data_IF_517351390867
#
_entry.id   IF_517351390867
#
_cell.length_a   1.000
_cell.length_b   1.000
_cell.length_c   1.000
_cell.angle_alpha   90.00
_cell.angle_beta   90.00
_cell.angle_gamma   90.00
#
_symmetry.space_group_name_H-M   'P 1'
#
loop_
_entity.id
_entity.type
_entity.pdbx_description
1 polymer ?
#
# COMPACT_ATOMS: atom_id res chain seq x y z
N UNK A 1 -38.26 -17.81 -55.87
CA UNK A 1 -36.77 -16.86 -56.24
C UNK A 1 -38.39 -15.63 -56.54
N UNK A 2 -37.97 -14.75 -56.01
CA UNK A 2 -39.26 -13.83 -54.75
C UNK A 2 -40.05 -12.74 -56.10
N UNK A 3 -41.10 -12.40 -54.95
CA UNK A 3 -42.30 -11.65 -55.58
C UNK A 3 -42.12 -10.12 -56.14
N UNK A 4 -42.60 -9.27 -56.75
CA UNK A 4 -42.97 -8.24 -57.17
C UNK A 4 -43.48 -7.27 -55.99
N UNK A 5 -43.09 -6.06 -56.56
CA UNK A 5 -43.81 -4.44 -56.29
C UNK A 5 -44.45 -4.23 -54.83
N UNK A 6 -44.04 -3.52 -53.76
CA UNK A 6 -44.72 -2.28 -54.21
C UNK A 6 -44.61 -1.38 -52.90
N UNK A 7 -44.51 0.34 -53.60
CA UNK A 7 -44.08 1.65 -52.56
C UNK A 7 -45.39 1.38 -51.44
N UNK A 8 -45.18 2.32 -50.38
CA UNK A 8 -45.77 3.09 -49.39
C UNK A 8 -45.54 4.12 -49.25
N UNK A 9 -46.31 5.48 -48.66
CA UNK A 9 -45.89 7.05 -48.81
C UNK A 9 -46.44 7.35 -47.32
N UNK A 10 -46.18 8.36 -46.40
CA UNK A 10 -47.07 9.38 -45.62
C UNK A 10 -48.16 9.01 -44.54
N UNK A 11 -47.57 9.50 -43.29
CA UNK A 11 -48.42 9.93 -42.14
C UNK A 11 -49.16 9.67 -41.26
N UNK A 12 -49.10 10.11 -40.06
CA UNK A 12 -50.05 10.32 -39.23
C UNK A 12 -49.17 10.41 -37.63
N UNK A 13 -49.43 11.25 -36.84
CA UNK A 13 -49.28 11.96 -35.39
C UNK A 13 -50.60 11.09 -34.76
N UNK A 14 -50.83 10.61 -33.35
CA UNK A 14 -49.99 10.79 -32.02
C UNK A 14 -50.93 9.84 -31.16
N UNK A 15 -49.96 9.31 -30.10
CA UNK A 15 -50.99 8.99 -28.91
C UNK A 15 -49.61 9.27 -27.43
N UNK A 16 -49.69 9.69 -26.66
CA UNK A 16 -49.01 9.76 -25.47
C UNK A 16 -49.36 8.36 -24.16
N UNK A 17 -47.81 8.36 -24.11
CA UNK A 17 -48.36 7.28 -22.54
C UNK A 17 -47.24 7.83 -22.06
N UNK A 18 -47.26 7.76 -20.17
CA UNK A 18 -46.75 8.30 -18.84
C UNK A 18 -45.82 8.22 -18.57
N UNK A 19 -44.64 9.47 -18.31
CA UNK A 19 -44.09 9.60 -17.65
C UNK A 19 -43.85 8.62 -16.06
N UNK A 20 -42.61 7.30 -16.41
CA UNK A 20 -42.37 6.75 -15.04
C UNK A 20 -41.48 7.55 -14.52
N UNK A 21 -41.87 8.40 -13.58
CA UNK A 21 -40.58 8.62 -12.48
C UNK A 21 -39.22 7.82 -12.31
N UNK A 22 -38.03 8.26 -13.02
CA UNK A 22 -36.78 7.53 -12.69
C UNK A 22 -36.93 8.26 -11.54
N UNK A 23 -36.51 7.52 -10.27
CA UNK A 23 -35.94 7.79 -9.01
C UNK A 23 -34.41 7.70 -9.16
N UNK A 24 -33.98 9.03 -8.91
CA UNK A 24 -32.64 9.78 -8.88
C UNK A 24 -31.58 8.88 -7.88
N UNK A 25 -31.17 7.69 -8.13
CA UNK A 25 -29.99 7.04 -7.68
C UNK A 25 -28.99 7.84 -7.30
N UNK A 26 -28.48 7.50 -6.21
CA UNK A 26 -27.37 8.68 -5.67
C UNK A 26 -25.89 8.45 -6.74
N UNK A 27 -25.47 9.62 -7.25
CA UNK A 27 -24.29 9.49 -7.96
C UNK A 27 -23.13 9.40 -6.38
N UNK A 28 -23.06 8.59 -6.85
CA UNK A 28 -21.55 8.21 -5.65
C UNK A 28 -20.72 8.87 -6.96
N UNK A 29 -19.26 9.87 -5.91
CA UNK A 29 -18.33 10.30 -6.90
C UNK A 29 -17.38 9.44 -7.17
N UNK A 30 -17.86 8.49 -8.43
CA UNK A 30 -16.55 7.33 -8.81
C UNK A 30 -15.27 8.18 -9.27
N UNK A 31 -15.00 9.62 -9.63
CA UNK A 31 -14.26 10.33 -10.16
C UNK A 31 -12.64 10.11 -9.69
N UNK A 32 -12.63 10.24 -8.13
CA UNK A 32 -11.19 10.34 -7.63
C UNK A 32 -10.32 9.40 -7.28
N UNK A 33 -10.84 8.28 -7.74
CA UNK A 33 -10.53 6.52 -7.60
C UNK A 33 -9.47 6.26 -8.75
N UNK A 34 -9.72 6.84 -10.12
CA UNK A 34 -9.28 6.68 -11.16
C UNK A 34 -7.91 7.50 -11.89
N UNK A 35 -7.88 8.24 -11.61
CA UNK A 35 -6.50 9.19 -11.26
C UNK A 35 -5.40 9.00 -10.19
N UNK A 36 -3.81 8.26 -10.54
CA UNK A 36 -3.33 8.35 -9.51
C UNK A 36 -2.99 9.90 -9.44
N UNK A 37 -2.85 10.47 -7.78
CA UNK A 37 -2.08 11.34 -7.56
C UNK A 37 -1.23 11.70 -7.74
N UNK A 38 -1.06 13.05 -7.26
CA UNK A 38 0.79 13.61 -7.61
C UNK A 38 1.60 13.15 -6.75
N UNK A 39 1.40 12.73 -5.72
CA UNK A 39 2.31 12.24 -4.60
C UNK A 39 2.89 10.70 -5.10
N UNK A 40 1.74 9.97 -5.41
CA UNK A 40 1.94 8.91 -5.12
C UNK A 40 3.12 8.81 -6.80
N UNK A 41 2.63 9.70 -7.93
CA UNK A 41 3.56 9.77 -9.18
C UNK A 41 4.78 10.03 -8.68
N UNK A 42 5.11 10.94 -8.10
CA UNK A 42 6.43 10.91 -7.39
C UNK A 42 6.82 10.29 -6.66
N UNK A 43 6.58 10.07 -5.40
CA UNK A 43 7.32 9.19 -4.44
C UNK A 43 7.21 8.18 -4.98
N UNK A 44 6.24 7.46 -5.29
CA UNK A 44 5.81 6.33 -5.86
C UNK A 44 6.91 5.44 -6.50
N UNK A 45 5.68 6.21 -7.92
CA UNK A 45 5.96 5.48 -9.59
C UNK A 45 7.39 5.83 -9.80
N UNK A 46 7.81 7.19 -9.67
CA UNK A 46 9.28 7.64 -10.47
C UNK A 46 10.05 6.97 -9.50
N UNK A 47 10.35 6.87 -8.46
CA UNK A 47 11.29 6.22 -7.00
C UNK A 47 11.38 4.81 -7.42
N UNK A 48 10.25 4.10 -7.42
CA UNK A 48 10.17 2.64 -7.52
C UNK A 48 11.46 2.53 -8.79
N UNK A 49 10.60 3.35 -10.57
CA UNK A 49 11.53 3.02 -11.52
C UNK A 49 13.25 3.03 -11.51
N UNK A 50 13.31 4.59 -10.47
CA UNK A 50 14.42 4.98 -10.48
C UNK A 50 15.58 3.88 -9.99
N UNK A 51 14.89 3.64 -8.81
CA UNK A 51 15.48 2.52 -8.02
C UNK A 51 15.65 1.07 -8.12
N UNK A 52 14.85 0.58 -9.32
CA UNK A 52 14.72 -0.60 -9.73
C UNK A 52 15.92 -1.58 -10.09
N UNK A 53 16.73 -1.52 -9.81
CA UNK A 53 17.59 -2.26 -10.27
C UNK A 53 18.84 -2.74 -8.83
N UNK A 54 18.85 -1.43 -8.26
CA UNK A 54 19.11 -1.43 -6.73
C UNK A 54 17.96 -2.40 -5.45
N UNK A 55 17.11 -2.14 -5.77
CA UNK A 55 15.94 -2.62 -5.02
C UNK A 55 15.76 -4.23 -5.21
N UNK A 56 15.77 -4.73 -7.11
CA UNK A 56 15.64 -5.98 -6.95
C UNK A 56 17.36 -6.81 -6.24
N UNK A 57 18.39 -5.96 -6.60
CA UNK A 57 19.95 -6.67 -5.85
C UNK A 57 19.70 -6.85 -4.04
N UNK A 58 18.80 -6.11 -3.78
CA UNK A 58 18.69 -6.19 -2.45
C UNK A 58 17.35 -6.76 -1.42
N UNK A 59 16.35 -7.02 -2.35
CA UNK A 59 14.89 -7.69 -1.75
C UNK A 59 14.99 -8.95 -2.37
N UNK A 60 15.49 -10.10 -1.57
CA UNK A 60 15.73 -11.44 -2.25
C UNK A 60 14.63 -12.12 -1.23
N UNK A 61 15.05 -11.91 0.40
CA UNK A 61 14.27 -12.55 1.44
C UNK A 61 13.05 -12.75 2.05
N UNK A 62 12.93 -13.87 1.35
CA UNK A 62 11.04 -14.29 1.75
C UNK A 62 10.77 -14.46 2.89
N UNK A 63 9.62 -13.74 3.52
CA UNK A 63 8.97 -13.51 4.39
C UNK A 63 8.63 -14.87 4.73
N UNK A 64 8.40 -15.59 5.84
CA UNK A 64 7.95 -16.69 6.27
C UNK A 64 6.74 -16.76 6.85
N UNK A 65 5.68 -15.96 6.98
CA UNK A 65 4.31 -15.87 7.13
C UNK A 65 3.78 -15.99 5.35
N UNK A 66 4.31 -15.44 4.34
CA UNK A 66 4.38 -15.76 2.98
C UNK A 66 4.61 -17.06 2.55
N UNK A 67 5.52 -17.31 2.85
CA UNK A 67 6.15 -18.40 1.74
C UNK A 67 5.10 -19.98 2.63
N UNK A 68 4.99 -19.44 3.83
CA UNK A 68 3.81 -20.84 4.14
C UNK A 68 2.87 -20.86 4.04
N UNK A 69 1.88 -19.24 3.67
CA UNK A 69 0.72 -19.02 3.12
C UNK A 69 1.03 -19.89 1.50
N UNK A 70 1.51 -19.11 0.64
CA UNK A 70 1.54 -19.79 -0.50
C UNK A 70 1.88 -21.44 -0.87
N UNK A 71 2.73 -21.70 0.48
CA UNK A 71 2.69 -23.25 0.69
C UNK A 71 1.60 -24.20 0.85
N UNK A 72 0.52 -23.09 1.57
CA UNK A 72 -0.72 -23.87 2.07
C UNK A 72 -1.32 -24.50 1.07
N UNK A 73 -1.75 -23.67 -0.06
CA UNK A 73 -2.00 -23.51 -1.08
C UNK A 73 -2.38 -25.06 -2.06
N UNK A 74 -3.62 -25.66 -2.79
CA UNK A 74 -3.78 -26.92 -3.13
C UNK A 74 -2.66 -26.71 -4.35
N UNK A 75 -2.42 -27.79 -5.34
CA UNK A 75 -1.80 -27.99 -6.27
C UNK A 75 -2.63 -27.30 -7.32
N UNK A 76 -1.91 -26.55 -8.72
CA UNK A 76 -2.80 -26.22 -9.38
C UNK A 76 -3.31 -24.81 -9.00
N UNK A 77 -3.15 -24.51 -8.29
CA UNK A 77 -3.55 -23.08 -7.45
C UNK A 77 -3.10 -22.20 -8.72
N UNK A 78 -4.01 -20.81 -9.24
CA UNK A 78 -3.17 -19.78 -9.44
C UNK A 78 -2.96 -18.76 -8.77
N UNK A 79 -2.42 -18.06 -8.58
CA UNK A 79 -1.75 -16.88 -7.96
C UNK A 79 -1.22 -15.76 -8.61
N UNK A 80 -2.74 -14.51 -7.74
CA UNK A 80 -2.48 -13.27 -8.61
C UNK A 80 -1.32 -12.63 -7.53
N UNK A 81 0.22 -11.91 -8.01
CA UNK A 81 0.78 -11.38 -6.80
C UNK A 81 0.26 -9.50 -7.44
N UNK A 82 -0.31 -8.74 -6.26
CA UNK A 82 -0.54 -7.45 -6.83
C UNK A 82 0.63 -6.44 -6.35
N UNK A 83 1.46 -5.82 -6.87
CA UNK A 83 2.53 -5.65 -6.45
C UNK A 83 3.47 -6.04 -6.94
N UNK A 84 4.05 -6.94 -7.72
CA UNK A 84 5.00 -8.80 -7.35
C UNK A 84 6.28 -8.07 -7.38
N UNK A 85 6.72 -6.06 -7.14
CA UNK A 85 7.63 -6.17 -8.02
C UNK A 85 9.18 -6.48 -8.46
N UNK A 86 10.45 -6.95 -7.48
CA UNK A 86 10.92 -8.05 -8.01
C UNK A 86 10.59 -9.49 -8.40
N UNK A 87 9.77 -9.43 -7.94
CA UNK A 87 8.96 -11.10 -8.50
C UNK A 87 9.90 -12.31 -7.60
N UNK A 88 10.28 -11.48 -6.17
CA UNK A 88 10.77 -12.45 -5.42
C UNK A 88 9.91 -13.64 -5.30
N UNK A 89 7.54 -13.92 -5.04
CA UNK A 89 7.49 -14.58 -4.63
C UNK A 89 6.70 -15.07 -5.79
N UNK A 90 6.99 -14.87 -7.28
CA UNK A 90 6.91 -15.66 -8.35
C UNK A 90 7.67 -16.80 -8.19
N UNK A 91 7.09 -18.10 -8.77
CA UNK A 91 7.59 -19.24 -8.65
C UNK A 91 8.05 -19.59 -7.38
N UNK A 92 7.20 -19.31 -6.38
CA UNK A 92 7.55 -20.06 -5.07
C UNK A 92 7.49 -21.39 -4.44
N UNK A 93 6.23 -21.39 -5.23
CA UNK A 93 5.64 -22.89 -4.91
C UNK A 93 5.20 -23.44 -6.57
N UNK A 94 6.11 -24.73 -7.18
CA UNK A 94 6.08 -24.76 -8.83
C UNK A 94 4.93 -25.86 -8.57
N UNK A 95 4.15 -26.01 -7.66
CA UNK A 95 3.41 -26.66 -8.37
C UNK A 95 2.07 -25.32 -8.19
N UNK A 96 1.97 -24.41 -8.22
CA UNK A 96 0.75 -23.41 -8.53
C UNK A 96 1.97 -22.33 -9.51
N UNK A 97 0.37 -21.87 -10.46
CA UNK A 97 0.76 -20.93 -11.49
C UNK A 97 0.43 -19.73 -10.82
N UNK A 98 1.77 -18.71 -11.13
CA UNK A 98 1.48 -17.43 -11.01
C UNK A 98 1.76 -16.56 -12.14
N UNK A 99 0.76 -15.11 -11.77
CA UNK A 99 0.82 -14.13 -12.30
C UNK A 99 0.98 -12.56 -11.58
N UNK A 100 2.08 -12.22 -11.81
CA UNK A 100 2.09 -10.80 -11.25
C UNK A 100 1.84 -9.37 -11.98
N UNK A 101 1.10 -8.51 -11.20
CA UNK A 101 1.12 -6.78 -12.13
C UNK A 101 2.22 -6.53 -10.65
N UNK A 102 2.77 -5.11 -11.20
CA UNK A 102 3.00 -3.61 -10.46
C UNK A 102 2.97 -2.65 -11.71
N UNK A 103 3.05 -1.61 -10.95
CA UNK A 103 2.80 -0.56 -11.37
C UNK A 103 4.03 0.25 -12.03
N UNK A 104 5.58 -0.04 -11.45
CA UNK A 104 6.89 0.27 -11.99
C UNK A 104 6.96 -0.98 -13.54
N UNK A 105 7.18 -0.36 -14.72
CA UNK A 105 7.66 -1.36 -15.72
C UNK A 105 9.06 -1.45 -15.64
N UNK A 106 10.10 -0.82 -15.37
CA UNK A 106 11.54 -1.79 -14.86
C UNK A 106 11.32 -2.83 -13.76
N UNK A 107 10.58 -2.79 -12.89
CA UNK A 107 10.54 -4.24 -12.01
C UNK A 107 9.75 -5.03 -12.46
N UNK A 108 8.81 -4.86 -13.43
CA UNK A 108 7.94 -5.77 -14.37
C UNK A 108 9.38 -6.51 -15.84
N UNK A 109 9.39 -5.87 -16.15
CA UNK A 109 11.15 -6.12 -17.23
C UNK A 109 12.03 -7.22 -16.73
N UNK A 110 12.16 -6.67 -15.20
CA UNK A 110 13.41 -7.57 -14.23
C UNK A 110 12.60 -8.96 -14.11
N UNK A 111 11.22 -9.15 -14.63
CA UNK A 111 10.36 -10.21 -14.14
C UNK A 111 10.12 -11.21 -15.46
N UNK A 112 10.07 -10.12 -16.27
CA UNK A 112 9.91 -10.63 -17.34
C UNK A 112 11.58 -11.42 -18.02
N UNK A 113 12.82 -10.64 -17.99
CA UNK A 113 14.22 -11.26 -17.97
C UNK A 113 14.10 -12.53 -17.19
N UNK A 114 13.40 -12.99 -16.20
CA UNK A 114 12.98 -14.43 -15.24
C UNK A 114 12.38 -15.13 -15.76
N UNK A 115 11.36 -15.44 -17.46
CA UNK A 115 10.90 -15.74 -17.70
C UNK A 115 8.84 -16.06 -16.74
N UNK A 116 9.18 -15.22 -15.69
CA UNK A 116 7.69 -14.32 -15.09
C UNK A 116 6.81 -14.45 -16.15
N UNK A 117 5.31 -15.07 -15.95
CA UNK A 117 4.11 -14.35 -16.51
C UNK A 117 4.04 -12.81 -15.87
N UNK A 118 4.19 -11.39 -16.21
CA UNK A 118 4.31 -10.55 -15.37
C UNK A 118 3.38 -9.12 -16.40
N UNK A 119 2.72 -8.34 -15.92
CA UNK A 119 2.27 -6.98 -16.61
C UNK A 119 1.99 -5.83 -15.77
N UNK A 120 2.14 -4.43 -16.59
CA UNK A 120 2.06 -2.92 -15.95
C UNK A 120 0.89 -3.19 -15.64
N UNK A 121 0.42 -2.66 -14.00
CA UNK A 121 -0.74 -2.60 -13.94
C UNK A 121 -0.94 -1.68 -12.62
N UNK A 122 -2.12 -1.12 -12.29
CA UNK A 122 -1.76 -0.30 -11.22
C UNK A 122 -2.70 -1.08 -10.10
N UNK A 123 -2.49 -1.47 -9.26
CA UNK A 123 -3.37 -2.47 -8.06
C UNK A 123 -4.97 -1.90 -7.67
N UNK A 124 -5.13 -0.54 -8.09
CA UNK A 124 -6.66 0.13 -7.94
C UNK A 124 -7.43 -0.43 -9.14
N UNK A 125 -6.50 -1.39 -10.04
CA UNK A 125 -7.29 -1.49 -11.56
C UNK A 125 -6.51 -2.83 -12.04
N UNK A 126 -7.12 -3.99 -11.06
CA UNK A 126 -6.36 -5.20 -11.93
C UNK A 126 -6.77 -5.45 -13.26
N UNK A 127 -5.63 -5.63 -13.95
CA UNK A 127 -6.24 -6.09 -15.27
C UNK A 127 -6.83 -7.84 -15.81
N UNK A 128 -7.40 -8.39 -14.42
CA UNK A 128 -7.83 -9.68 -14.66
C UNK A 128 -9.23 -9.78 -14.39
N UNK A 129 -9.97 -10.64 -14.62
CA UNK A 129 -11.49 -11.03 -14.71
C UNK A 129 -11.94 -11.65 -13.24
N UNK A 130 -13.26 -11.18 -12.91
CA UNK A 130 -13.80 -11.36 -11.52
C UNK A 130 -13.52 -12.40 -10.95
N UNK A 131 -13.49 -13.39 -9.91
CA UNK A 131 -13.35 -14.59 -10.03
C UNK A 131 -12.06 -14.92 -11.01
N UNK A 132 -11.19 -14.88 -11.12
CA UNK A 132 -10.36 -15.37 -11.67
C UNK A 132 -8.80 -16.45 -11.07
N UNK A 133 -8.41 -15.57 -10.25
CA UNK A 133 -7.51 -16.65 -9.35
C UNK A 133 -7.88 -17.35 -8.20
N UNK A 134 -7.41 -18.03 -8.05
CA UNK A 134 -7.35 -19.24 -6.30
C UNK A 134 -7.15 -18.71 -5.45
N UNK A 135 -5.88 -17.60 -5.57
CA UNK A 135 -5.41 -16.66 -4.47
C UNK A 135 -5.23 -15.68 -5.00
N UNK A 136 -5.16 -14.38 -4.01
CA UNK A 136 -4.27 -13.27 -4.35
C UNK A 136 -3.59 -12.86 -3.28
N UNK A 137 -2.07 -12.22 -3.85
CA UNK A 137 -1.43 -11.99 -2.45
C UNK A 137 -1.00 -9.61 -3.17
N UNK A 138 -1.23 -9.09 -2.33
CA UNK A 138 -0.42 -7.79 -1.95
C UNK A 138 0.51 -7.56 -0.88
N UNK A 139 1.72 -7.99 -0.86
CA UNK A 139 2.49 -7.69 -0.08
C UNK A 139 3.33 -6.64 -0.47
N UNK A 140 2.87 -5.85 1.25
CA UNK A 140 4.27 -4.07 0.82
C UNK A 140 3.29 -3.45 -0.18
N UNK A 141 2.55 -3.35 -0.38
CA UNK A 141 1.46 -2.27 -1.54
C UNK A 141 1.07 -1.13 -0.88
N UNK A 142 -0.26 -1.41 -0.23
CA UNK A 142 -1.24 -0.53 0.10
C UNK A 142 -0.53 0.37 0.95
N UNK A 143 0.46 0.49 1.49
CA UNK A 143 0.94 1.31 1.83
C UNK A 143 1.96 2.95 0.84
N UNK A 144 1.53 2.37 -0.13
CA UNK A 144 2.27 3.34 -1.22
C UNK A 144 0.78 4.14 -1.73
N UNK A 145 -0.26 3.67 -1.61
CA UNK A 145 -1.50 4.32 -1.85
C UNK A 145 -2.13 5.64 -0.86
N UNK A 146 -1.94 6.70 -1.27
CA UNK A 146 -1.94 7.41 -0.45
C UNK A 146 -3.44 8.47 0.09
N UNK A 147 -4.60 7.54 0.02
CA UNK A 147 -5.76 7.65 0.12
C UNK A 147 -6.44 6.79 0.24
N UNK A 148 -7.08 6.99 1.24
CA UNK A 148 -8.12 5.64 2.09
C UNK A 148 -9.20 5.24 1.18
N UNK A 149 -9.47 5.73 -0.01
CA UNK A 149 -10.26 5.41 -0.97
C UNK A 149 -9.61 4.47 -2.23
N UNK A 150 -8.20 4.85 -2.41
CA UNK A 150 -7.60 4.29 -3.23
C UNK A 150 -7.16 2.80 -2.31
N UNK A 151 -6.96 2.88 -1.13
CA UNK A 151 -6.70 1.75 -0.59
C UNK A 151 -7.58 0.80 -0.18
N UNK A 152 -8.57 0.93 -0.13
CA UNK A 152 -10.18 0.24 -0.34
C UNK A 152 -10.42 -0.12 -1.43
N UNK A 153 -10.13 0.79 -2.83
CA UNK A 153 -10.21 0.17 -4.36
C UNK A 153 -9.29 -0.93 -4.48
N UNK A 154 -8.27 -0.94 -3.95
CA UNK A 154 -7.15 -2.00 -4.28
C UNK A 154 -7.82 -3.38 -3.36
N UNK A 155 -8.32 -3.01 -2.18
CA UNK A 155 -8.34 -4.36 -1.44
C UNK A 155 -9.87 -4.94 -2.37
N UNK A 156 -10.49 -3.91 -3.05
CA UNK A 156 -11.81 -4.07 -3.43
C UNK A 156 -11.72 -5.50 -4.90
N UNK A 157 -10.27 -4.57 -5.39
CA UNK A 157 -9.70 -5.43 -6.73
C UNK A 157 -9.25 -6.62 -5.96
N UNK A 158 -8.89 -6.80 -5.14
CA UNK A 158 -8.04 -7.99 -4.72
C UNK A 158 -8.90 -9.22 -4.60
N UNK A 159 -10.33 -8.92 -4.18
CA UNK A 159 -11.61 -9.75 -3.46
C UNK A 159 -11.86 -9.64 -4.57
N UNK A 160 -12.47 -9.04 -5.51
CA UNK A 160 -13.19 -8.98 -6.85
C UNK A 160 -12.16 -9.80 -7.94
N UNK A 161 -11.16 -10.13 -8.35
CA UNK A 161 -10.06 -11.28 -8.64
C UNK A 161 -9.87 -12.39 -8.63
N UNK A 162 -10.61 -12.74 -7.29
CA UNK A 162 -10.58 -13.62 -6.42
C UNK A 162 -12.04 -14.23 -6.58
N UNK A 163 -11.34 -16.35 -6.65
CA UNK A 163 -12.41 -16.93 -6.67
C UNK A 163 -13.87 -16.94 -5.46
N UNK A 164 -14.75 -17.15 -5.43
CA UNK A 164 -15.64 -17.30 -4.07
C UNK A 164 -14.87 -18.82 -3.40
N UNK A 165 -14.57 -18.37 -2.47
CA UNK A 165 -14.28 -19.03 -1.23
C UNK A 165 -12.54 -19.66 -1.69
N UNK A 166 -11.81 -18.52 -2.56
CA UNK A 166 -10.59 -18.25 -2.55
C UNK A 166 -9.95 -17.05 -1.97
N UNK A 167 -8.96 -17.23 -1.65
CA UNK A 167 -8.23 -15.93 -0.24
C UNK A 167 -6.79 -15.09 -0.40
N UNK A 168 -6.79 -13.99 0.35
CA UNK A 168 -6.34 -13.03 -0.06
C UNK A 168 -5.62 -12.83 1.11
N UNK A 169 -3.94 -12.50 0.04
CA UNK A 169 -2.87 -12.13 1.74
C UNK A 169 -2.43 -10.96 1.59
N UNK A 170 -2.74 -9.95 2.47
CA UNK A 170 -2.37 -8.72 2.86
C UNK A 170 -1.35 -8.44 3.48
N UNK A 171 -0.11 -7.49 3.14
CA UNK A 171 0.88 -7.40 4.79
C UNK A 171 1.08 -5.56 3.88
N UNK A 172 0.85 -5.06 5.61
CA UNK A 172 1.67 -3.56 5.21
C UNK A 172 2.41 -3.52 6.22
N UNK A 173 2.48 -1.99 6.48
CA UNK A 173 3.63 -1.90 7.39
C UNK A 173 2.87 -0.89 8.63
N UNK A 174 2.76 -1.71 9.69
CA UNK A 174 2.37 -0.80 10.99
C UNK A 174 2.79 -0.59 11.84
N UNK A 175 2.58 0.75 12.78
CA UNK A 175 2.32 1.84 13.04
C UNK A 175 3.40 1.15 14.41
N UNK A 176 2.65 -0.12 14.91
CA UNK A 176 3.09 -0.67 16.56
C UNK A 176 4.23 -1.58 15.84
N UNK A 177 4.54 -1.99 14.67
CA UNK A 177 5.55 -2.94 14.65
C UNK A 177 6.97 -2.51 14.24
N UNK A 178 6.68 -0.92 14.18
CA UNK A 178 8.60 -0.03 13.68
C UNK A 178 9.24 0.11 14.73
N UNK A 179 10.37 -0.06 14.82
CA UNK A 179 11.82 0.36 15.87
C UNK A 179 11.16 1.76 15.59
N UNK A 180 11.21 2.28 16.70
CA UNK A 180 11.51 3.29 17.17
C UNK A 180 12.56 4.60 17.00
N UNK A 181 13.65 4.08 16.24
CA UNK A 181 14.84 3.91 16.21
C UNK A 181 15.40 4.09 14.58
N UNK A 182 13.58 3.62 13.88
CA UNK A 182 13.85 3.57 12.53
C UNK A 182 12.82 4.76 11.69
N UNK A 183 11.59 4.98 12.84
CA UNK A 183 10.51 5.81 12.37
C UNK A 183 10.77 7.80 12.53
N UNK A 184 12.26 7.81 13.46
CA UNK A 184 12.86 8.93 14.05
C UNK A 184 13.58 9.58 12.67
N UNK A 185 13.88 8.42 11.72
CA UNK A 185 14.69 8.86 10.37
C UNK A 185 13.49 8.89 9.20
N UNK A 186 12.13 8.85 9.49
CA UNK A 186 11.15 9.32 8.45
C UNK A 186 11.19 10.63 8.80
N UNK A 187 10.57 11.19 7.80
CA UNK A 187 10.17 12.74 7.85
C UNK A 187 8.81 12.57 7.59
N UNK A 188 7.91 13.01 8.82
CA UNK A 188 6.76 12.96 8.97
C UNK A 188 5.68 14.41 7.88
N UNK A 189 4.58 13.68 6.94
CA UNK A 189 4.34 14.83 6.13
C UNK A 189 3.14 15.41 7.08
N UNK A 190 3.38 17.09 6.97
CA UNK A 190 2.59 18.10 7.64
C UNK A 190 1.09 17.74 7.05
N UNK A 191 0.51 18.39 7.72
CA UNK A 191 -1.20 18.14 6.77
C UNK A 191 -1.21 19.03 6.03
N UNK A 192 -0.16 19.94 6.11
CA UNK A 192 -0.50 21.18 4.69
C UNK A 192 -0.21 20.49 3.23
N UNK A 193 0.53 19.46 3.23
CA UNK A 193 0.63 18.48 2.19
C UNK A 193 -0.15 17.65 1.74
N UNK A 194 -1.22 17.08 3.12
CA UNK A 194 -2.52 16.64 2.68
C UNK A 194 -3.46 17.46 2.22
N UNK A 195 -3.35 18.69 2.20
CA UNK A 195 -4.51 19.56 1.53
C UNK A 195 -3.93 19.76 0.37
N UNK A 196 -2.91 20.10 0.04
CA UNK A 196 -2.46 20.95 -1.32
C UNK A 196 -2.34 19.82 -2.18
N UNK A 197 -2.46 18.40 -1.76
CA UNK A 197 -2.28 17.54 -2.78
C UNK A 197 -3.74 16.63 -3.03
N UNK A 198 -4.40 16.57 -2.12
CA UNK A 198 -5.70 16.59 -2.14
C UNK A 198 -6.46 17.60 -2.98
N UNK A 199 -6.63 17.70 -3.84
CA UNK A 199 -6.81 18.88 -5.59
C UNK A 199 -8.52 19.19 -4.55
N UNK A 200 -8.81 20.76 -4.72
CA UNK A 200 -10.01 21.23 -4.29
C UNK A 200 -11.01 20.40 -4.59
N UNK A 201 -11.24 19.41 -4.89
CA UNK A 201 -12.58 19.41 -5.02
C UNK A 201 -13.15 17.71 -4.31
N UNK A 202 -12.95 17.88 -2.94
CA UNK A 202 -12.99 16.44 -1.95
C UNK A 202 -14.02 16.44 -1.31
N UNK A 203 -14.94 16.47 -0.61
CA UNK A 203 -16.38 16.24 0.20
C UNK A 203 -15.54 15.95 1.33
N UNK A 204 -15.73 16.36 2.67
CA UNK A 204 -15.99 15.78 3.89
C UNK A 204 -17.07 14.82 4.27
N UNK A 205 -17.01 13.49 4.24
CA UNK A 205 -17.80 12.46 4.34
C UNK A 205 -17.58 11.68 5.44
N UNK A 206 -18.23 11.81 6.48
CA UNK A 206 -18.41 10.86 7.41
C UNK A 206 -19.32 9.53 7.52
N UNK A 207 -18.40 8.28 8.15
CA UNK A 207 -19.17 6.92 8.54
C UNK A 207 -19.26 5.96 7.67
N UNK A 208 -19.51 4.33 8.35
CA UNK A 208 -19.01 3.67 7.70
C UNK A 208 -19.89 2.34 7.09
N UNK A 209 -19.66 1.32 6.14
CA UNK A 209 -20.00 0.69 5.83
C UNK A 209 -19.08 -0.65 6.64
N UNK A 210 -19.70 -1.29 7.56
CA UNK A 210 -18.70 -2.34 7.54
C UNK A 210 -18.98 -3.86 6.80
N UNK A 211 -18.08 -4.79 6.14
CA UNK A 211 -17.59 -6.24 6.32
C UNK A 211 -16.27 -6.58 6.98
N UNK A 212 -16.84 -7.29 7.80
CA UNK A 212 -15.88 -7.76 8.92
C UNK A 212 -15.04 -8.92 7.63
N UNK A 213 -13.62 -8.65 7.86
CA UNK A 213 -12.12 -9.45 7.47
C UNK A 213 -12.40 -10.02 8.67
N UNK A 214 -11.68 -11.70 8.82
CA UNK A 214 -11.25 -12.52 9.55
C UNK A 214 -9.43 -12.51 9.17
N UNK A 215 -9.04 -12.13 10.66
CA UNK A 215 -7.34 -12.42 10.53
C UNK A 215 -7.15 -13.20 10.85
N UNK A 216 -6.12 -13.77 10.31
CA UNK A 216 -5.34 -15.40 10.27
C UNK A 216 -4.27 -15.29 11.63
N UNK A 217 -4.97 -16.01 12.90
CA UNK A 217 -4.21 -16.06 14.84
C UNK A 217 -2.95 -16.23 14.19
N UNK A 218 -2.18 -15.48 14.89
CA UNK A 218 -0.64 -15.62 15.26
C UNK A 218 -0.34 -16.80 16.64
N UNK A 219 0.25 -17.94 15.95
CA UNK A 219 0.97 -18.32 17.31
C UNK A 219 2.44 -18.26 17.24
N UNK A 220 2.48 -18.08 18.07
CA UNK A 220 4.24 -18.05 18.53
C UNK A 220 4.24 -19.38 18.98
N UNK A 221 5.29 -20.03 17.79
CA UNK A 221 6.35 -21.41 18.35
C UNK A 221 8.08 -20.76 18.72
N UNK A 222 8.09 -20.84 20.44
CA UNK A 222 9.46 -20.47 21.18
C UNK A 222 9.61 -22.32 20.94
N UNK A 223 10.45 -22.00 20.40
CA UNK A 223 11.79 -22.54 20.51
C UNK A 223 12.78 -22.75 21.60
N UNK A 224 13.05 -23.49 22.43
CA UNK A 224 13.82 -23.33 23.86
C UNK A 224 15.30 -23.68 23.58
N UNK A 225 16.19 -23.08 24.80
CA UNK A 225 17.37 -23.11 25.42
C UNK A 225 17.63 -22.96 26.68
N UNK A 226 17.91 -23.41 27.57
CA UNK A 226 17.58 -23.17 29.10
C UNK A 226 19.15 -22.34 29.06
N UNK A 227 18.64 -21.55 30.08
CA UNK A 227 19.45 -21.72 31.46
C UNK A 227 19.28 -21.01 33.00
N UNK A 228 18.67 -21.90 33.77
CA UNK A 228 18.69 -21.70 35.41
C UNK A 228 19.28 -20.89 35.66
N UNK A 229 19.09 -19.56 37.12
CA UNK A 229 20.07 -19.86 38.25
C UNK A 229 18.98 -18.39 39.02
N UNK A 230 18.36 -18.73 40.18
CA UNK A 230 18.33 -18.27 41.57
C UNK A 230 18.11 -16.50 41.72
N UNK A 231 16.82 -16.59 42.44
CA UNK A 231 16.48 -16.05 43.60
C UNK A 231 17.64 -14.88 44.38
N UNK A 232 16.76 -13.64 44.67
CA UNK A 232 16.72 -13.06 45.73
C UNK A 232 16.24 -11.89 46.17
N UNK A 233 14.85 -11.37 46.72
CA UNK A 233 13.83 -10.63 47.48
C UNK A 233 14.89 -9.81 48.24
N UNK A 234 15.32 -8.79 48.42
CA UNK A 234 15.37 -7.79 49.78
C UNK A 234 15.22 -6.48 49.43
N UNK A 235 13.64 -6.06 50.14
CA UNK A 235 12.94 -4.79 50.89
C UNK A 235 14.06 -3.77 51.49
N UNK A 236 14.28 -2.13 51.37
CA UNK A 236 14.00 -1.62 51.91
C UNK A 236 13.84 -0.65 51.72
N UNK A 237 13.11 0.51 52.76
CA UNK A 237 12.27 1.73 52.24
C UNK A 237 13.46 3.18 52.69
N UNK A 238 12.92 3.93 52.18
CA UNK A 238 13.03 5.58 52.57
C UNK A 238 13.71 6.57 52.48
N UNK A 239 14.27 7.75 51.88
CA UNK A 239 14.26 8.75 52.31
C UNK A 239 14.14 9.85 52.24
N UNK A 240 13.33 10.88 52.97
CA UNK A 240 12.54 11.92 52.33
C UNK A 240 13.60 13.08 52.50
N UNK A 241 13.30 14.05 51.57
CA UNK A 241 13.77 15.55 52.17
C UNK A 241 12.99 16.82 50.88
N UNK A 242 11.89 17.22 50.70
CA UNK A 242 11.46 18.56 50.97
C UNK A 242 11.68 19.39 50.44
N UNK A 243 10.57 20.24 50.11
CA UNK A 243 10.64 21.92 49.39
C UNK A 243 10.94 22.80 48.57
N UNK A 244 9.24 22.83 47.70
CA UNK A 244 9.55 23.94 47.18
C UNK A 244 10.02 25.25 46.77
N UNK A 245 10.31 24.78 44.63
CA UNK A 245 9.49 26.41 44.32
C UNK A 245 8.76 26.28 42.57
N UNK A 246 8.03 26.87 42.80
CA UNK A 246 6.82 27.11 41.61
C UNK A 246 7.91 27.66 40.09
N UNK A 247 7.83 27.08 38.97
CA UNK A 247 7.52 27.57 37.65
C UNK A 247 7.53 26.24 36.68
N UNK A 248 6.81 26.21 36.11
CA UNK A 248 7.14 25.84 34.89
C UNK A 248 5.76 24.86 34.18
N UNK A 249 4.35 25.73 33.44
CA UNK A 249 3.41 25.35 33.08
C UNK A 249 3.05 25.51 31.51
N UNK A 250 4.14 25.99 31.10
CA UNK A 250 4.16 26.44 29.56
C UNK A 250 4.70 24.82 28.73
N UNK A 251 5.68 24.88 29.27
CA UNK A 251 6.82 23.67 28.52
C UNK A 251 6.01 21.84 28.38
N UNK A 252 5.69 21.60 28.98
CA UNK A 252 4.83 20.32 29.62
C UNK A 252 3.58 20.57 28.70
N UNK A 253 3.32 21.33 28.20
CA UNK A 253 1.58 21.39 27.55
C UNK A 253 2.50 21.36 25.76
N UNK A 254 3.65 21.75 25.37
CA UNK A 254 3.81 21.90 23.89
C UNK A 254 4.57 20.21 23.88
N UNK A 255 5.37 19.83 25.42
CA UNK A 255 5.47 18.37 25.24
C UNK A 255 4.55 17.58 24.93
N UNK A 256 3.65 17.69 25.66
CA UNK A 256 2.64 16.67 25.66
C UNK A 256 1.47 16.61 24.41
N UNK A 257 1.52 18.15 23.83
CA UNK A 257 1.08 18.52 22.14
C UNK A 257 1.69 17.50 21.10
N UNK A 258 2.61 17.20 21.33
CA UNK A 258 4.03 17.05 20.57
C UNK A 258 3.81 15.45 20.26
N UNK A 259 3.87 14.98 22.33
CA UNK A 259 3.74 13.84 22.37
C UNK A 259 2.51 12.97 21.69
N UNK A 260 1.28 14.05 21.78
CA UNK A 260 0.14 13.47 21.47
C UNK A 260 -0.24 13.26 20.01
N UNK A 261 0.51 14.36 19.01
CA UNK A 261 0.78 14.62 17.79
C UNK A 261 0.63 13.35 17.22
N UNK A 262 2.26 12.83 17.75
CA UNK A 262 2.99 11.61 17.25
C UNK A 262 2.35 10.21 17.47
N UNK A 263 1.10 10.16 18.09
CA UNK A 263 0.59 9.04 18.19
C UNK A 263 -0.41 8.99 17.03
N UNK A 264 -0.70 9.76 15.94
CA UNK A 264 -1.45 9.45 15.44
C UNK A 264 -0.96 9.96 14.35
N UNK A 265 0.05 10.08 13.74
CA UNK A 265 0.74 10.44 12.29
C UNK A 265 1.07 9.18 11.43
N UNK A 266 0.31 8.68 10.59
CA UNK A 266 0.25 7.94 9.62
C UNK A 266 1.04 8.01 8.27
N UNK A 267 1.49 9.23 7.95
CA UNK A 267 1.89 9.99 6.61
C UNK A 267 3.59 9.81 6.91
N UNK A 268 4.65 8.76 5.99
CA UNK A 268 6.03 9.63 5.66
C UNK A 268 6.53 9.49 4.79
N UNK A 269 7.71 10.47 4.96
CA UNK A 269 8.76 10.01 3.68
C UNK A 269 9.66 9.45 4.25
N UNK A 270 9.64 7.54 3.92
CA UNK A 270 10.99 6.74 3.88
C UNK A 270 12.00 6.98 3.08
N UNK A 271 13.30 7.43 3.50
CA UNK A 271 14.41 7.37 2.56
C UNK A 271 14.99 5.93 2.26
N UNK A 272 15.20 6.13 0.94
CA UNK A 272 15.87 4.95 0.13
C UNK A 272 16.99 5.57 -0.50
N UNK A 273 18.27 4.84 -0.26
CA UNK A 273 19.81 5.44 0.08
C UNK A 273 20.63 4.65 -1.18
N UNK A 274 20.33 5.03 -2.32
CA UNK A 274 21.37 4.47 -3.30
C UNK A 274 22.83 4.84 -3.35
N UNK A 275 23.78 3.60 -3.00
CA UNK A 275 24.74 4.20 -3.15
C UNK A 275 25.34 4.83 -4.57
N UNK A 276 26.69 5.67 -4.67
CA UNK A 276 27.06 6.49 -6.06
C UNK A 276 27.62 5.43 -6.82
N UNK A 277 27.98 4.74 -6.43
CA UNK A 277 28.65 3.62 -7.39
C UNK A 277 27.90 3.09 -8.39
N UNK A 278 26.22 2.84 -7.84
CA UNK A 278 25.11 2.45 -8.05
C UNK A 278 23.65 3.35 -9.06
N UNK A 279 24.34 4.31 -8.17
CA UNK A 279 23.20 5.50 -9.29
C UNK A 279 24.23 5.88 -10.49
N UNK A 280 23.09 5.86 -11.33
CA UNK A 280 23.74 6.26 -12.91
C UNK A 280 23.58 7.63 -12.58
N UNK A 281 25.00 7.87 -12.84
CA UNK A 281 25.42 9.57 -13.15
C UNK A 281 25.40 10.55 -14.23
N UNK A 282 24.38 9.67 -15.32
CA UNK A 282 24.07 10.02 -16.36
C UNK A 282 22.42 9.60 -16.30
N UNK A 283 21.88 9.00 -15.33
CA UNK A 283 20.59 8.43 -15.59
C UNK A 283 19.52 8.91 -14.84
N UNK A 284 18.86 7.79 -14.50
CA UNK A 284 17.84 7.77 -13.66
C UNK A 284 17.40 8.94 -12.29
N UNK A 285 18.90 8.75 -11.98
CA UNK A 285 19.62 9.59 -10.35
C UNK A 285 19.97 10.96 -10.51
N UNK A 286 20.39 10.98 -12.29
CA UNK A 286 20.74 12.30 -12.73
C UNK A 286 19.62 13.32 -13.20
N UNK A 287 18.08 12.61 -13.42
CA UNK A 287 17.25 13.33 -13.46
C UNK A 287 16.11 13.45 -12.59
N UNK A 288 16.50 12.52 -11.14
CA UNK A 288 15.40 13.01 -10.20
C UNK A 288 16.63 13.98 -9.48
N UNK A 289 17.67 14.31 -9.62
CA UNK A 289 18.72 15.17 -9.06
C UNK A 289 17.95 16.76 -9.36
N UNK A 290 17.90 16.31 -10.89
CA UNK A 290 17.62 18.00 -11.58
C UNK A 290 16.18 18.30 -11.40
N UNK A 291 15.20 17.00 -10.91
CA UNK A 291 13.91 17.88 -10.63
C UNK A 291 13.90 17.77 -9.16
N UNK A 292 14.61 17.92 -8.55
CA UNK A 292 14.31 17.75 -7.02
C UNK A 292 13.58 16.55 -6.67
N UNK A 293 13.35 15.46 -7.08
CA UNK A 293 13.38 14.18 -6.63
C UNK A 293 14.03 12.95 -5.51
N UNK A 294 15.00 13.64 -6.06
CA UNK A 294 16.47 13.00 -5.25
C UNK A 294 16.97 14.27 -4.45
N UNK A 295 17.89 13.81 -3.50
CA UNK A 295 18.73 14.50 -2.82
C UNK A 295 20.54 13.53 -2.51
N UNK A 296 21.63 14.26 -3.01
CA UNK A 296 22.27 13.76 -3.00
C UNK A 296 22.77 13.66 -0.92
N UNK A 297 23.60 12.93 -0.60
CA UNK A 297 23.99 12.87 0.77
C UNK A 297 25.52 11.96 1.00
N UNK A 298 26.44 13.46 0.72
CA UNK A 298 27.81 12.66 0.53
C UNK A 298 28.52 12.68 1.68
N UNK A 299 28.04 12.42 3.02
CA UNK A 299 28.02 11.81 3.98
C UNK A 299 27.85 10.28 4.11
N UNK A 300 27.24 9.70 3.24
CA UNK A 300 26.52 8.16 3.17
C UNK A 300 27.00 8.14 1.59
N UNK A 301 27.61 8.94 0.87
CA UNK A 301 27.79 8.19 -0.45
C UNK A 301 26.94 8.05 -1.36
N UNK A 302 25.98 8.63 -0.96
CA UNK A 302 24.29 8.31 -1.52
C UNK A 302 23.61 8.89 -2.27
N UNK A 303 22.89 9.19 -2.93
CA UNK A 303 21.54 9.30 -4.18
C UNK A 303 20.48 9.04 -2.55
N UNK A 304 19.52 9.88 -2.35
CA UNK A 304 18.85 9.90 -1.87
C UNK A 304 17.26 10.12 -2.01
N UNK A 305 16.44 8.95 -2.43
CA UNK A 305 15.10 9.00 -2.29
C UNK A 305 13.79 8.84 -1.61
N UNK A 306 12.95 9.73 -1.58
CA UNK A 306 11.84 9.97 -0.17
C UNK A 306 10.83 9.19 -0.80
N UNK A 307 10.48 7.96 -0.32
CA UNK A 307 9.41 7.33 -0.68
C UNK A 307 8.15 7.48 0.14
N UNK A 308 7.10 7.60 -0.52
CA UNK A 308 5.74 8.06 0.30
C UNK A 308 5.13 6.94 0.91
N UNK A 309 4.75 6.78 2.50
CA UNK A 309 4.54 5.59 3.38
C UNK A 309 2.98 6.15 3.42
N UNK A 310 1.99 5.29 3.95
CA UNK A 310 0.58 5.23 4.63
C UNK A 310 1.15 3.77 5.97
N UNK A 311 1.19 4.26 6.82
CA UNK A 311 1.50 3.33 7.74
C UNK A 311 0.52 3.44 8.96
N UNK A 312 -0.38 1.96 8.53
CA UNK A 312 -1.82 1.04 9.11
C UNK A 312 -1.63 1.42 10.55
N UNK A 313 -2.51 1.45 11.17
CA UNK A 313 -2.93 1.49 12.91
C UNK A 313 -3.64 0.42 12.93
N UNK A 314 -3.36 -0.43 13.73
CA UNK A 314 -4.05 -1.59 14.65
C UNK A 314 -5.94 -1.50 13.72
N UNK A 315 -6.40 -2.21 13.42
CA UNK A 315 -8.25 -2.20 12.97
C UNK A 315 -7.92 -1.67 11.82
N UNK A 316 -7.11 -0.91 11.00
CA UNK A 316 -7.21 -0.10 9.90
C UNK A 316 -7.91 -0.91 8.83
N UNK A 317 -7.45 -1.54 8.39
CA UNK A 317 -7.62 -3.00 7.14
C UNK A 317 -8.97 -3.49 7.50
N UNK A 318 -9.66 -3.42 8.62
CA UNK A 318 -10.55 -4.36 8.90
C UNK A 318 -12.22 -3.20 8.63
N UNK A 319 -11.79 -2.26 8.26
CA UNK A 319 -12.95 -0.64 8.16
C UNK A 319 -12.95 -0.80 7.06
#
# INVERSE_FOLDING_TARGET
MASSLCTLVSDGESHTQPSLIVSQDQICPVSNVQSTPEIEKKYVHHVYDAIAPHFSSTRFAKWPKVATFLKSLPSGSLVLDAGCGNGKYLGLSPDCFFIGCDISAPLINICADRDHEVVVADAVNLPYRTGFGDAAISIAVLHHLSTESRRKKAIQELVRVVKKGGLVLITVWAVEQEDRSLVTKWTPLSPKYVEEWIGPSSPRIRSPSSFTLESIPETEENGSGEHLKDLKEISNENLQDTMHSTCQTEDDSMTFKIKKNIESHQEYFVPWHLPYHRAEVSGASACALANGLAKKDDKKGAVVYNRYYHVFSEGELER
#
